data_IF_870639590307
#
_entry.id   IF_870639590307
#
_cell.length_a   1.000
_cell.length_b   1.000
_cell.length_c   1.000
_cell.angle_alpha   90.00
_cell.angle_beta   90.00
_cell.angle_gamma   90.00
#
_symmetry.space_group_name_H-M   'P 1'
#
loop_
_entity.id
_entity.type
_entity.pdbx_description
1 polymer ?
#
# COMPACT_ATOMS: atom_id res chain seq x y z
N UNK A 1 -8.04 10.90 -11.67
CA UNK A 1 -7.83 10.44 -12.74
C UNK A 1 -8.63 9.24 -12.94
N UNK A 2 -8.15 8.39 -14.10
CA UNK A 2 -9.04 7.04 -14.89
C UNK A 2 -8.24 6.03 -14.58
N UNK A 3 -8.89 5.11 -14.21
CA UNK A 3 -8.51 3.61 -14.51
C UNK A 3 -8.84 3.26 -15.66
N UNK A 4 -8.41 2.59 -16.47
CA UNK A 4 -8.77 2.10 -18.05
C UNK A 4 -8.19 0.50 -17.73
N UNK A 5 -9.45 -0.14 -19.05
CA UNK A 5 -9.06 -1.67 -19.27
C UNK A 5 -8.15 -1.48 -20.78
N UNK A 6 -6.92 -2.49 -20.43
CA UNK A 6 -6.43 -2.29 -22.08
C UNK A 6 -6.40 -3.70 -22.21
N UNK A 7 -6.37 -5.02 -21.64
CA UNK A 7 -6.36 -6.44 -22.10
C UNK A 7 -6.63 -7.34 -21.02
N UNK A 8 -7.05 -8.57 -20.88
CA UNK A 8 -7.33 -9.55 -19.89
C UNK A 8 -5.80 -9.49 -18.99
N UNK A 9 -6.42 -9.81 -17.92
CA UNK A 9 -5.19 -10.28 -17.14
C UNK A 9 -5.61 -11.36 -15.74
N UNK A 10 -5.06 -12.54 -16.00
CA UNK A 10 -5.18 -13.58 -15.16
C UNK A 10 -6.94 -13.88 -14.48
N UNK A 11 -7.53 -13.17 -13.81
CA UNK A 11 -9.07 -13.22 -13.61
C UNK A 11 -9.88 -11.71 -13.99
N UNK A 12 -9.19 -11.24 -14.81
CA UNK A 12 -9.69 -10.16 -15.30
C UNK A 12 -9.97 -10.11 -16.65
N UNK A 13 -11.06 -9.65 -16.89
CA UNK A 13 -11.83 -10.31 -18.28
C UNK A 13 -11.78 -8.81 -19.09
N UNK A 14 -12.61 -7.98 -18.72
CA UNK A 14 -13.27 -6.50 -18.62
C UNK A 14 -13.62 -5.94 -17.51
N UNK A 15 -13.69 -4.75 -17.31
CA UNK A 15 -14.05 -3.57 -16.63
C UNK A 15 -14.59 -1.96 -16.99
N UNK A 16 -15.58 -1.40 -16.88
CA UNK A 16 -15.78 -0.30 -17.53
C UNK A 16 -14.71 1.03 -17.09
N UNK A 17 -14.25 2.21 -17.97
CA UNK A 17 -13.11 3.47 -17.42
C UNK A 17 -13.71 3.69 -15.66
N UNK A 18 -13.16 3.58 -14.21
CA UNK A 18 -13.53 4.02 -13.46
C UNK A 18 -12.74 4.99 -12.68
N UNK A 19 -13.14 6.36 -12.53
CA UNK A 19 -12.72 7.83 -11.94
C UNK A 19 -11.98 7.19 -11.12
N UNK A 20 -10.78 7.20 -10.90
CA UNK A 20 -9.87 7.18 -9.19
C UNK A 20 -9.62 8.72 -9.08
N UNK A 21 -9.84 9.27 -7.29
CA UNK A 21 -9.43 9.87 -6.86
C UNK A 21 -8.03 9.83 -6.16
N UNK A 22 -7.42 10.51 -5.61
CA UNK A 22 -5.69 10.55 -5.50
C UNK A 22 -5.50 9.82 -4.19
N UNK A 23 -6.86 9.66 -3.80
CA UNK A 23 -6.85 8.48 -2.46
C UNK A 23 -7.57 7.12 -2.97
N UNK A 24 -7.58 6.85 -2.87
CA UNK A 24 -8.66 4.96 -2.94
C UNK A 24 -8.37 4.07 -2.58
N UNK A 25 -9.25 3.23 -1.49
CA UNK A 25 -9.03 2.35 -0.95
C UNK A 25 -9.43 1.45 -1.64
N UNK A 26 -8.93 0.18 -2.43
CA UNK A 26 -9.64 -1.31 -3.27
C UNK A 26 -9.64 -1.94 -1.37
N UNK A 27 -11.08 -2.73 -1.55
CA UNK A 27 -11.52 -3.61 -0.85
C UNK A 27 -12.59 -4.79 -1.40
N UNK A 28 -12.43 -5.97 -1.01
CA UNK A 28 -13.26 -7.45 -0.96
C UNK A 28 -12.73 -8.10 -0.38
N UNK A 29 -13.77 -10.08 -0.69
CA UNK A 29 -13.24 -10.44 -0.38
C UNK A 29 -12.64 -10.91 -0.89
N UNK A 30 -11.64 -11.95 -0.40
CA UNK A 30 -10.31 -12.82 -0.27
C UNK A 30 -10.61 -13.54 -1.60
N UNK A 31 -9.82 -13.38 -3.14
CA UNK A 31 -9.72 -13.68 -4.43
C UNK A 31 -10.84 -13.17 -5.00
N UNK A 32 -10.93 -12.33 -4.60
CA UNK A 32 -12.05 -10.98 -5.53
C UNK A 32 -11.21 -10.33 -6.69
N UNK A 33 -10.06 -10.93 -6.87
CA UNK A 33 -8.97 -9.77 -7.86
C UNK A 33 -8.44 -8.79 -7.60
N UNK A 34 -8.09 -8.72 -6.39
CA UNK A 34 -7.46 -7.29 -6.07
C UNK A 34 -6.15 -7.14 -6.45
N UNK A 35 -5.12 -7.96 -5.88
CA UNK A 35 -3.97 -8.14 -6.17
C UNK A 35 -3.67 -8.38 -7.61
N UNK A 36 -4.61 -9.47 -8.18
CA UNK A 36 -4.57 -9.64 -9.77
C UNK A 36 -4.66 -7.92 -10.22
N UNK A 37 -5.72 -6.64 -9.99
CA UNK A 37 -5.27 -5.59 -10.60
C UNK A 37 -4.72 -4.68 -10.20
N UNK A 38 -3.80 -5.03 -9.05
CA UNK A 38 -2.54 -4.22 -8.65
C UNK A 38 -1.40 -4.58 -9.76
N UNK A 39 -1.07 -6.49 -10.00
CA UNK A 39 -0.56 -6.78 -11.27
C UNK A 39 -0.74 -6.38 -12.26
N UNK A 40 -1.79 -6.12 -13.13
CA UNK A 40 -2.80 -5.46 -14.02
C UNK A 40 -1.75 -4.16 -14.42
N UNK A 41 -2.33 -3.58 -13.27
CA UNK A 41 -1.48 -1.96 -13.74
C UNK A 41 -0.06 -1.98 -13.74
N UNK A 42 0.44 -2.58 -13.15
CA UNK A 42 1.60 -2.66 -12.94
C UNK A 42 2.82 -3.17 -13.96
N UNK A 43 1.86 -4.24 -14.98
CA UNK A 43 2.01 -4.61 -16.24
C UNK A 43 1.57 -4.36 -17.56
N UNK A 44 0.53 -2.89 -17.04
CA UNK A 44 0.19 -2.36 -18.62
C UNK A 44 -0.98 -2.98 -18.62
N UNK A 45 -1.44 -4.52 -18.14
CA UNK A 45 -2.88 -4.58 -18.93
C UNK A 45 -3.98 -3.75 -18.18
N UNK A 46 -3.88 -2.91 -17.17
CA UNK A 46 -4.72 -1.81 -17.04
C UNK A 46 -3.65 -0.42 -16.75
N UNK A 47 -4.31 0.54 -17.05
CA UNK A 47 -3.51 1.66 -17.27
C UNK A 47 -4.48 2.93 -16.19
N UNK A 48 -3.59 3.66 -15.33
CA UNK A 48 -4.19 5.46 -14.84
C UNK A 48 -3.76 6.30 -15.97
N UNK A 49 -4.75 6.60 -16.49
CA UNK A 49 -4.41 8.03 -17.34
C UNK A 49 -3.79 9.05 -16.42
N UNK A 50 -3.07 10.11 -17.14
CA UNK A 50 -1.87 10.67 -16.24
C UNK A 50 -0.99 10.00 -15.34
N UNK A 51 -0.73 9.01 -15.41
CA UNK A 51 0.40 7.99 -14.22
C UNK A 51 0.83 6.64 -15.32
N UNK A 52 1.58 7.41 -15.97
CA UNK A 52 2.30 6.38 -17.52
C UNK A 52 3.36 5.23 -16.44
N UNK A 53 4.13 5.37 -15.04
CA UNK A 53 4.63 4.69 -14.46
C UNK A 53 4.10 4.91 -13.01
N UNK A 54 3.14 3.82 -12.51
CA UNK A 54 2.48 3.45 -11.73
C UNK A 54 3.64 2.32 -11.00
N UNK A 55 4.41 2.59 -9.59
CA UNK A 55 4.82 1.86 -8.56
C UNK A 55 3.89 1.16 -7.67
N UNK A 56 4.18 0.14 -7.83
CA UNK A 56 2.80 -1.00 -6.66
C UNK A 56 4.25 -1.67 -5.82
N UNK A 57 3.86 -0.96 -4.43
CA UNK A 57 4.45 -1.39 -3.05
C UNK A 57 3.83 -2.41 -2.16
N UNK A 58 4.58 -3.82 -2.58
CA UNK A 58 3.72 -4.72 -1.39
C UNK A 58 4.14 -4.67 0.07
N UNK A 59 3.37 -4.74 0.75
CA UNK A 59 4.03 -4.90 2.09
C UNK A 59 2.97 -6.02 2.84
N UNK A 60 3.83 -7.07 3.93
CA UNK A 60 3.03 -7.91 4.69
C UNK A 60 3.84 -7.61 6.09
N UNK A 61 3.18 -8.27 6.68
CA UNK A 61 4.01 -8.11 8.29
C UNK A 61 5.43 -8.44 8.67
N UNK A 62 6.21 -8.94 7.59
CA UNK A 62 7.64 -9.16 7.45
C UNK A 62 8.51 -8.50 6.45
N UNK A 63 7.74 -7.75 5.68
CA UNK A 63 8.72 -6.65 4.51
C UNK A 63 7.96 -5.16 5.07
N UNK A 64 6.92 -4.97 6.05
CA UNK A 64 6.82 -3.66 7.11
C UNK A 64 8.33 -3.44 7.77
N UNK A 65 9.10 -2.82 7.11
CA UNK A 65 10.08 -2.46 8.13
C UNK A 65 10.10 -0.57 7.31
N UNK A 66 10.52 -0.50 9.13
CA UNK A 66 10.93 0.81 8.61
C UNK A 66 12.63 0.80 8.41
N UNK A 67 12.97 1.25 7.38
CA UNK A 67 14.40 1.10 7.00
C UNK A 67 15.32 1.62 7.55
N UNK A 68 14.75 2.49 8.21
CA UNK A 68 16.07 3.43 9.09
C UNK A 68 15.64 3.58 10.88
N UNK A 69 14.86 2.58 11.69
CA UNK A 69 15.72 2.14 12.74
C UNK A 69 16.69 1.46 13.03
N UNK A 70 17.20 2.51 13.10
CA UNK A 70 18.86 1.89 14.16
C UNK A 70 18.32 1.06 15.00
N UNK A 71 19.22 -0.26 15.18
CA UNK A 71 19.02 -1.56 16.06
C UNK A 71 18.53 -0.90 17.42
N UNK A 72 17.47 -0.68 18.34
CA UNK A 72 17.24 -0.51 19.16
C UNK A 72 17.40 -1.52 20.42
N UNK A 73 18.61 -1.09 21.16
CA UNK A 73 18.75 -2.35 22.27
C UNK A 73 17.68 -2.01 23.34
N UNK A 74 17.01 -3.10 23.84
CA UNK A 74 16.04 -2.99 24.89
C UNK A 74 15.80 -2.03 25.99
N UNK A 75 16.89 -1.68 26.20
CA UNK A 75 17.36 -0.58 27.05
C UNK A 75 16.94 0.99 26.83
N UNK A 76 16.66 1.05 25.24
CA UNK A 76 16.75 2.04 25.05
C UNK A 76 14.55 2.16 24.77
N UNK A 77 14.51 1.18 24.52
CA UNK A 77 12.97 1.48 24.18
C UNK A 77 12.53 1.51 25.57
N UNK A 78 12.89 0.85 26.75
CA UNK A 78 12.79 0.96 28.37
C UNK A 78 12.76 2.51 28.66
N UNK A 79 13.82 3.21 28.32
CA UNK A 79 14.09 4.44 28.45
C UNK A 79 13.51 5.65 28.05
N UNK A 80 12.84 4.87 26.55
CA UNK A 80 12.31 6.18 26.21
C UNK A 80 10.63 5.80 26.36
N UNK A 81 10.13 4.93 27.14
CA UNK A 81 9.51 4.72 27.29
C UNK A 81 8.53 5.64 29.07
N UNK A 82 9.75 5.31 29.27
CA UNK A 82 10.06 6.01 31.09
C UNK A 82 9.80 7.57 30.82
N UNK A 83 10.47 7.89 29.75
CA UNK A 83 10.67 9.48 29.75
C UNK A 83 9.42 10.05 29.14
N UNK A 84 8.72 9.48 28.27
CA UNK A 84 7.24 9.45 27.43
C UNK A 84 6.31 9.64 28.56
N UNK A 85 6.23 8.47 29.57
CA UNK A 85 5.33 8.48 30.90
C UNK A 85 5.72 9.56 31.71
N UNK A 86 6.71 10.21 31.97
CA UNK A 86 7.47 11.47 32.70
C UNK A 86 6.77 12.72 31.79
N UNK A 87 6.97 12.95 30.83
CA UNK A 87 6.58 13.90 29.72
C UNK A 87 4.97 14.19 29.69
N UNK A 88 3.98 13.18 29.64
CA UNK A 88 2.58 13.07 29.68
C UNK A 88 2.01 13.43 30.85
N UNK A 89 2.32 12.57 32.01
CA UNK A 89 2.01 12.62 33.07
C UNK A 89 2.18 13.76 34.15
N UNK A 90 3.69 14.18 34.06
CA UNK A 90 4.68 15.82 34.71
C UNK A 90 4.19 16.97 33.74
N UNK A 91 3.16 17.81 33.20
CA UNK A 91 3.41 19.46 32.63
C UNK A 91 4.23 20.11 33.61
#
# INVERSE_FOLDING_TARGET
MELHFKAPYISIDEFNPVVIPDFTVLTGVNGSGKSHLMEAIEKKHATILGMEQAHTVLFNYETFRLENESAFKAEQLANEREAAWQYLMCP
#
